data_IF_150030292053
#
_entry.id   IF_150030292053
#
_cell.length_a   1.000
_cell.length_b   1.000
_cell.length_c   1.000
_cell.angle_alpha   90.00
_cell.angle_beta   90.00
_cell.angle_gamma   90.00
#
_symmetry.space_group_name_H-M   'P 1'
#
loop_
_entity.id
_entity.type
_entity.pdbx_description
1 polymer ?
#
# COMPACT_ATOMS: atom_id res chain seq x y z
N UNK A 1 22.24 -18.20 -18.48
CA UNK A 1 22.51 -16.61 -18.33
C UNK A 1 23.11 -16.37 -17.19
N UNK A 2 24.18 -16.02 -16.70
CA UNK A 2 25.01 -15.57 -15.90
C UNK A 2 25.20 -13.90 -15.99
N UNK A 3 23.72 -13.37 -15.59
CA UNK A 3 23.14 -11.67 -15.64
C UNK A 3 24.28 -11.60 -14.75
N UNK A 4 25.80 -10.62 -15.12
CA UNK A 4 26.93 -9.79 -14.66
C UNK A 4 25.92 -8.74 -14.16
N UNK A 5 24.75 -8.48 -13.47
CA UNK A 5 24.90 -7.47 -12.41
C UNK A 5 26.13 -6.35 -12.65
N UNK A 6 26.55 -5.47 -13.35
CA UNK A 6 27.59 -4.10 -12.96
C UNK A 6 27.01 -3.74 -12.21
N UNK A 7 27.79 -3.53 -10.51
CA UNK A 7 27.56 -2.85 -9.85
C UNK A 7 27.86 -1.23 -10.08
N UNK A 8 28.78 -1.18 -11.13
CA UNK A 8 29.15 0.34 -11.41
C UNK A 8 28.02 0.81 -12.54
N UNK A 9 27.00 0.36 -12.42
CA UNK A 9 25.48 1.02 -13.18
C UNK A 9 24.18 1.33 -12.08
N UNK A 10 24.79 0.95 -10.91
CA UNK A 10 24.04 1.21 -9.69
C UNK A 10 24.05 2.92 -9.31
N UNK A 11 22.96 3.62 -9.88
CA UNK A 11 22.80 4.83 -9.39
C UNK A 11 22.41 5.14 -7.90
N UNK A 12 22.73 6.16 -7.51
CA UNK A 12 22.03 6.67 -6.46
C UNK A 12 20.73 7.18 -6.31
N UNK A 13 19.73 6.90 -7.28
CA UNK A 13 18.50 7.12 -7.35
C UNK A 13 17.85 5.68 -7.25
N UNK A 14 18.69 4.37 -7.52
CA UNK A 14 18.35 2.73 -7.39
C UNK A 14 18.82 2.96 -6.11
N UNK A 15 19.49 3.37 -5.14
CA UNK A 15 19.55 3.02 -4.31
C UNK A 15 18.50 3.24 -3.63
N UNK A 16 18.19 4.71 -3.67
CA UNK A 16 16.91 5.51 -2.70
C UNK A 16 15.92 4.72 -2.94
N UNK A 17 15.77 4.86 -4.68
CA UNK A 17 14.38 3.58 -5.37
C UNK A 17 14.48 2.44 -4.03
N UNK A 18 15.26 1.89 -4.10
CA UNK A 18 15.16 0.66 -3.03
C UNK A 18 14.90 0.40 -1.75
N UNK A 19 14.89 1.76 -0.84
CA UNK A 19 14.67 2.30 0.34
C UNK A 19 13.04 2.31 0.56
N UNK A 20 12.97 2.79 -0.55
CA UNK A 20 11.75 3.27 -0.86
C UNK A 20 10.45 2.44 -1.04
N UNK A 21 11.05 1.58 -1.82
CA UNK A 21 10.29 0.03 -1.75
C UNK A 21 10.10 -0.99 -0.87
N UNK A 22 11.34 -1.06 0.02
CA UNK A 22 11.60 -1.35 1.38
C UNK A 22 10.41 -1.19 2.23
N UNK A 23 10.40 0.19 2.22
CA UNK A 23 9.95 0.83 3.46
C UNK A 23 7.78 0.89 2.70
N UNK A 24 7.63 0.97 1.93
CA UNK A 24 6.59 0.63 1.62
C UNK A 24 5.72 -0.65 1.41
N UNK A 25 7.08 -1.82 0.97
CA UNK A 25 6.54 -3.09 1.46
C UNK A 25 6.54 -3.76 2.73
N UNK A 26 7.28 -3.15 3.61
CA UNK A 26 6.93 -2.98 5.17
C UNK A 26 5.78 -2.67 5.58
N UNK A 27 5.29 -1.67 5.15
CA UNK A 27 4.17 -1.42 5.71
C UNK A 27 2.73 -1.84 4.79
N UNK A 28 2.64 -1.91 3.52
CA UNK A 28 1.89 -3.14 3.06
C UNK A 28 1.91 -4.73 3.49
N UNK A 29 2.94 -4.84 4.02
CA UNK A 29 2.86 -6.43 5.06
C UNK A 29 1.93 -6.34 6.45
N UNK A 30 2.66 -5.10 6.86
CA UNK A 30 1.98 -5.14 8.05
C UNK A 30 0.60 -4.51 8.37
N UNK A 31 -0.06 -4.39 7.10
CA UNK A 31 -1.48 -3.82 6.72
C UNK A 31 -1.73 -5.14 6.52
N UNK A 32 -1.55 -5.86 5.68
CA UNK A 32 -2.14 -7.52 5.67
C UNK A 32 -2.03 -8.01 6.33
N UNK A 33 -1.13 -7.74 7.59
CA UNK A 33 -1.00 -8.99 9.16
C UNK A 33 -2.34 -8.23 10.22
N UNK A 34 -2.37 -6.86 9.79
CA UNK A 34 -3.25 -6.07 10.78
C UNK A 34 -4.98 -6.72 10.28
N UNK A 35 -4.76 -6.53 8.90
CA UNK A 35 -6.20 -7.47 8.64
C UNK A 35 -6.52 -8.65 8.65
N UNK A 36 -5.76 -9.41 8.55
CA UNK A 36 -5.75 -10.77 9.12
C UNK A 36 -6.04 -10.98 9.88
N UNK A 37 -5.56 -10.42 11.35
CA UNK A 37 -5.57 -10.13 13.01
C UNK A 37 -7.02 -9.95 13.23
N UNK A 38 -7.65 -8.59 12.39
CA UNK A 38 -8.94 -9.12 12.63
C UNK A 38 -10.39 -9.79 12.87
N UNK A 39 -9.85 -10.97 11.71
CA UNK A 39 -10.69 -12.41 11.88
C UNK A 39 -9.63 -13.34 13.05
N UNK A 40 -8.47 -13.04 13.52
CA UNK A 40 -8.60 -14.42 14.01
C UNK A 40 -8.22 -14.06 15.74
N UNK A 41 -8.00 -15.14 16.34
CA UNK A 41 -8.06 -15.04 17.83
C UNK A 41 -6.82 -15.09 18.37
N UNK A 42 -6.28 -15.07 19.32
CA UNK A 42 -5.04 -15.65 20.47
C UNK A 42 -4.47 -16.83 19.34
N UNK A 43 -5.11 -17.82 19.52
CA UNK A 43 -4.53 -19.37 19.29
C UNK A 43 -4.35 -18.47 17.34
N UNK A 44 -4.64 -18.17 16.74
CA UNK A 44 -4.65 -17.59 14.91
C UNK A 44 -5.99 -18.19 14.38
N UNK A 45 -6.75 -19.18 14.57
CA UNK A 45 -7.98 -19.51 14.30
C UNK A 45 -8.67 -18.56 14.00
N UNK A 46 -9.12 -18.87 12.71
CA UNK A 46 -10.52 -17.74 12.24
C UNK A 46 -11.35 -17.96 12.99
N UNK A 47 -12.27 -16.37 13.66
CA UNK A 47 -13.37 -16.67 14.88
C UNK A 47 -14.44 -15.75 14.16
N UNK A 48 -14.52 -15.13 12.93
CA UNK A 48 -15.10 -13.99 12.24
C UNK A 48 -15.02 -14.33 10.91
N UNK A 49 -15.91 -13.57 10.28
CA UNK A 49 -15.97 -13.18 8.38
C UNK A 49 -16.57 -11.94 8.84
N UNK A 50 -16.75 -11.42 10.10
CA UNK A 50 -17.39 -10.03 9.77
C UNK A 50 -16.72 -8.68 9.55
N UNK A 51 -16.88 -7.88 8.45
CA UNK A 51 -15.84 -6.72 8.70
C UNK A 51 -16.00 -6.24 9.88
N UNK A 52 -14.86 -5.84 10.17
CA UNK A 52 -14.01 -4.62 11.11
C UNK A 52 -13.59 -3.49 10.95
N UNK A 53 -13.23 -2.19 11.76
CA UNK A 53 -12.64 -1.17 11.48
C UNK A 53 -11.07 -1.26 11.95
N UNK A 54 -10.14 -1.46 10.50
CA UNK A 54 -8.91 -1.90 11.64
C UNK A 54 -8.02 -0.49 11.94
N UNK A 55 -7.56 -0.93 12.60
CA UNK A 55 -6.70 -0.04 13.64
C UNK A 55 -5.14 -0.01 13.85
N UNK A 56 -4.13 0.86 13.88
CA UNK A 56 -2.76 1.11 14.43
C UNK A 56 -2.19 1.15 13.13
N UNK A 57 -1.06 1.68 13.09
CA UNK A 57 0.08 2.12 11.71
C UNK A 57 -0.45 2.85 11.22
N UNK A 58 -0.70 3.09 9.17
CA UNK A 58 -1.08 3.64 8.38
C UNK A 58 -2.38 3.93 8.52
N UNK A 59 -3.38 2.53 9.36
CA UNK A 59 -4.94 2.72 9.23
C UNK A 59 -5.47 3.64 10.59
N UNK A 60 -4.49 4.85 10.59
CA UNK A 60 -4.69 5.43 11.49
C UNK A 60 -5.22 6.47 11.12
N UNK A 61 -4.86 7.07 9.77
CA UNK A 61 -4.75 8.14 9.03
C UNK A 61 -5.37 7.93 7.87
N UNK A 62 -5.66 6.26 7.01
CA UNK A 62 -5.81 6.59 5.62
C UNK A 62 -6.91 4.95 5.65
N UNK A 63 -7.88 4.53 4.97
CA UNK A 63 -8.88 3.30 4.93
C UNK A 63 -7.70 1.52 4.49
N UNK A 64 -7.36 2.38 3.76
CA UNK A 64 -6.48 1.61 2.78
C UNK A 64 -4.85 1.80 2.53
N UNK A 65 -4.36 1.71 3.67
CA UNK A 65 -3.09 1.48 3.58
C UNK A 65 -1.92 1.08 2.91
N UNK A 66 -2.23 -0.14 2.48
CA UNK A 66 -1.86 -1.22 1.65
C UNK A 66 -1.86 -0.79 0.27
N UNK A 67 -3.18 -0.16 -0.06
CA UNK A 67 -3.63 0.36 -1.52
C UNK A 67 -2.05 1.53 -1.72
N UNK A 68 -1.71 2.30 -0.66
CA UNK A 68 -0.87 3.87 -0.70
C UNK A 68 0.06 2.98 -0.94
N UNK A 69 0.69 1.78 -0.09
CA UNK A 69 2.26 1.55 -0.02
C UNK A 69 2.00 0.60 -1.33
N UNK A 70 1.41 -0.17 -2.56
CA UNK A 70 1.73 -0.78 -3.49
C UNK A 70 1.55 0.93 -4.26
N UNK A 71 0.57 1.73 -4.20
CA UNK A 71 1.20 3.15 -5.50
C UNK A 71 2.79 3.56 -5.05
N UNK A 72 3.25 3.56 -4.06
CA UNK A 72 4.32 3.66 -3.31
C UNK A 72 6.04 3.18 -3.91
N UNK A 73 5.57 1.87 -4.08
CA UNK A 73 5.92 0.81 -4.35
C UNK A 73 6.36 0.85 -5.88
N UNK A 74 5.45 0.96 -6.68
CA UNK A 74 5.43 0.88 -8.45
C UNK A 74 5.73 2.73 -8.27
N UNK A 75 5.88 3.30 -7.55
CA UNK A 75 6.78 4.70 -8.29
C UNK A 75 7.97 4.49 -8.10
N UNK A 76 8.14 3.69 -7.01
CA UNK A 76 9.73 3.27 -6.66
C UNK A 76 10.30 2.28 -7.72
N UNK A 77 9.68 1.36 -8.16
CA UNK A 77 10.34 0.91 -9.18
C UNK A 77 10.44 1.68 -10.45
N UNK A 78 9.14 2.67 -10.93
CA UNK A 78 9.18 3.47 -12.18
C UNK A 78 10.53 4.35 -11.85
N UNK A 79 10.91 4.74 -10.63
CA UNK A 79 12.30 4.98 -10.53
C UNK A 79 13.69 4.44 -10.49
N UNK A 80 13.78 3.36 -9.80
CA UNK A 80 14.85 2.18 -10.38
C UNK A 80 15.09 2.06 -11.80
N UNK A 81 13.80 1.93 -12.61
CA UNK A 81 13.90 1.87 -14.07
C UNK A 81 13.54 2.74 -15.14
N UNK A 82 13.83 4.00 -14.33
CA UNK A 82 14.09 4.80 -15.30
C UNK A 82 15.14 5.07 -16.72
N UNK A 83 14.29 5.47 -17.82
CA UNK A 83 14.17 5.29 -18.98
C UNK A 83 13.64 4.71 -19.66
N UNK A 84 12.70 3.37 -19.23
CA UNK A 84 11.80 3.11 -19.70
C UNK A 84 10.68 3.36 -20.45
N UNK A 85 10.36 3.57 -20.88
CA UNK A 85 8.71 3.78 -21.66
C UNK A 85 7.82 3.20 -21.65
N UNK A 86 8.13 2.05 -20.81
CA UNK A 86 6.70 1.41 -20.37
C UNK A 86 6.69 1.76 -18.86
N UNK A 87 7.00 1.74 -17.95
CA UNK A 87 6.89 1.66 -16.27
C UNK A 87 5.91 2.91 -15.89
N UNK A 88 6.33 4.24 -16.56
CA UNK A 88 4.96 5.25 -16.37
C UNK A 88 3.54 4.18 -16.69
N UNK A 89 3.19 4.19 -17.69
CA UNK A 89 2.15 3.21 -18.12
C UNK A 89 1.76 2.68 -16.77
N UNK A 90 2.14 1.34 -16.72
CA UNK A 90 1.99 0.80 -15.41
C UNK A 90 1.71 1.32 -14.01
N UNK A 91 2.57 2.55 -13.77
CA UNK A 91 2.67 3.19 -12.55
C UNK A 91 1.31 3.48 -12.93
N UNK A 92 0.90 4.33 -13.88
CA UNK A 92 -0.41 5.24 -14.08
C UNK A 92 -1.51 4.21 -13.93
N UNK A 93 -1.49 3.00 -14.63
CA UNK A 93 -2.57 1.73 -14.45
C UNK A 93 -2.90 1.25 -12.82
N UNK A 94 -1.96 1.29 -12.32
CA UNK A 94 -1.75 1.33 -10.82
C UNK A 94 -2.28 2.35 -9.74
N UNK A 95 -1.66 3.54 -9.98
CA UNK A 95 -2.13 4.41 -9.47
C UNK A 95 -3.83 5.09 -9.28
N UNK A 96 -4.56 4.47 -10.40
CA UNK A 96 -5.73 4.85 -10.85
C UNK A 96 -6.47 3.29 -10.51
N UNK A 97 -6.11 2.55 -10.18
CA UNK A 97 -6.93 1.13 -9.76
C UNK A 97 -6.87 1.44 -8.66
N UNK A 98 -5.68 1.77 -7.84
CA UNK A 98 -5.67 1.80 -6.17
C UNK A 98 -6.37 2.65 -5.73
N UNK A 99 -6.19 4.28 -6.55
CA UNK A 99 -6.84 5.09 -5.61
C UNK A 99 -8.51 4.92 -5.45
N UNK A 100 -8.92 4.14 -7.16
CA UNK A 100 -10.55 3.93 -6.88
C UNK A 100 -10.95 3.06 -6.28
N UNK A 101 -10.10 1.89 -5.95
CA UNK A 101 -10.11 0.84 -4.82
C UNK A 101 -10.41 1.55 -3.48
N UNK A 102 -9.46 2.21 -3.18
CA UNK A 102 -9.95 3.14 -1.95
C UNK A 102 -10.85 4.01 -1.97
N UNK A 103 -11.22 4.25 -2.66
CA UNK A 103 -12.09 5.50 -2.66
C UNK A 103 -13.30 4.55 -1.78
N UNK A 104 -13.55 3.54 -3.10
CA UNK A 104 -14.51 2.48 -2.58
C UNK A 104 -14.98 1.61 -1.72
N UNK A 105 -13.81 1.70 -0.94
CA UNK A 105 -13.67 1.10 0.01
C UNK A 105 -13.81 1.70 1.76
N UNK A 106 -13.20 3.33 1.40
CA UNK A 106 -13.42 4.33 2.41
C UNK A 106 -15.03 4.37 2.36
N UNK A 107 -15.86 4.83 1.27
CA UNK A 107 -16.94 5.09 0.83
C UNK A 107 -17.81 3.83 2.05
N UNK A 108 -17.90 2.66 1.80
CA UNK A 108 -18.15 1.36 1.73
C UNK A 108 -18.02 1.52 3.85
N UNK A 109 -16.82 2.05 4.37
CA UNK A 109 -16.68 1.81 5.55
C UNK A 109 -17.47 2.97 6.36
N UNK A 110 -17.59 4.17 5.69
CA UNK A 110 -18.64 5.27 6.06
C UNK A 110 -19.86 4.82 6.09
N UNK A 111 -20.46 3.86 5.28
CA UNK A 111 -21.90 3.39 5.22
C UNK A 111 -22.18 2.37 5.66
N UNK A 112 -21.11 1.82 6.33
CA UNK A 112 -21.23 0.34 7.15
C UNK A 112 -21.18 0.74 8.51
N UNK A 113 -20.38 1.51 8.96
CA UNK A 113 -19.98 2.02 10.89
C UNK A 113 -20.15 3.20 10.97
N UNK A 114 -21.45 3.14 11.80
CA UNK A 114 -21.59 4.44 12.32
C UNK A 114 -20.34 4.93 12.85
N UNK A 115 -19.38 3.99 14.18
CA UNK A 115 -18.33 4.65 14.55
C UNK A 115 -17.19 5.12 13.86
N UNK A 116 -17.14 5.21 12.26
CA UNK A 116 -15.80 5.52 11.39
C UNK A 116 -15.20 6.68 11.71
N UNK A 117 -14.21 6.46 11.82
CA UNK A 117 -13.19 7.83 12.22
C UNK A 117 -13.57 8.86 11.25
N UNK A 118 -14.14 9.88 11.41
CA UNK A 118 -14.44 10.94 10.19
C UNK A 118 -13.38 11.75 9.79
N UNK A 119 -11.77 11.63 10.52
CA UNK A 119 -10.58 12.04 10.25
C UNK A 119 -9.87 11.13 9.24
N UNK A 120 -10.12 9.97 9.03
CA UNK A 120 -10.12 8.81 8.00
C UNK A 120 -9.89 9.55 6.90
N UNK A 121 -8.60 9.05 6.09
CA UNK A 121 -8.82 9.81 4.54
C UNK A 121 -9.16 8.10 3.77
N UNK A 122 -9.16 8.25 2.25
CA UNK A 122 -9.07 7.46 1.53
C UNK A 122 -8.05 6.65 1.50
N UNK A 123 -6.83 6.85 1.30
CA UNK A 123 -5.53 6.81 0.61
C UNK A 123 -4.13 7.16 0.79
N UNK A 124 -4.58 8.51 0.75
CA UNK A 124 -3.74 10.04 1.38
C UNK A 124 -3.66 10.39 2.42
N UNK A 125 -2.59 10.53 3.34
CA UNK A 125 -2.72 10.96 4.49
C UNK A 125 -3.16 12.67 4.36
N UNK A 126 -4.32 13.12 4.59
CA UNK A 126 -4.57 14.33 5.12
C UNK A 126 -5.13 15.09 3.82
N UNK A 127 -4.95 14.27 2.77
CA UNK A 127 -5.25 14.97 1.05
C UNK A 127 -6.66 14.25 0.77
N UNK A 128 -7.07 12.90 0.28
CA UNK A 128 -7.57 12.53 -0.31
C UNK A 128 -7.62 11.10 0.77
#
# INVERSE_FOLDING_TARGET
LSVKLPLKDVTLGNIYGCFLFMWAFYHQYKAAVLLANLRKNKKGSIVTLEHRIPAGDLFDFVSSPHNFAEIVMYLAIMFILWGSSTWPFVFLWVLSNQVETALLTHWWYKSTFKDYPASRKAIIPYVL
#
